data_IF_461708678960
#
_entry.id   IF_461708678960
#
_cell.length_a   1.000
_cell.length_b   1.000
_cell.length_c   1.000
_cell.angle_alpha   90.00
_cell.angle_beta   90.00
_cell.angle_gamma   90.00
#
_symmetry.space_group_name_H-M   'P 1'
#
loop_
_entity.id
_entity.type
_entity.pdbx_description
1 polymer ?
#
# COMPACT_ATOMS: atom_id res chain seq x y z
N UNK A 1 7.19 12.20 -17.51
CA UNK A 1 6.39 11.31 -17.91
C UNK A 1 5.39 10.68 -16.87
N UNK A 2 4.22 10.70 -17.28
CA UNK A 2 2.78 10.35 -16.36
C UNK A 2 2.65 8.74 -16.82
N UNK A 3 2.78 7.87 -15.70
CA UNK A 3 2.01 6.51 -16.32
C UNK A 3 0.35 5.94 -15.69
N UNK A 4 -0.29 5.50 -16.34
CA UNK A 4 -1.20 5.27 -16.05
C UNK A 4 -1.48 3.65 -16.28
N UNK A 5 -1.55 3.02 -14.85
CA UNK A 5 -1.50 1.30 -14.24
C UNK A 5 -2.78 0.68 -14.46
N UNK A 6 -3.00 0.34 -15.01
CA UNK A 6 -4.53 -0.30 -15.39
C UNK A 6 -4.03 -2.43 -15.20
N UNK A 7 -4.95 -2.40 -14.46
CA UNK A 7 -4.92 -4.09 -13.99
C UNK A 7 -5.73 -4.56 -14.19
N UNK A 8 -5.62 -6.36 -14.33
CA UNK A 8 -6.50 -7.14 -14.70
C UNK A 8 -6.33 -8.46 -14.42
N UNK A 9 -7.48 -9.06 -13.76
CA UNK A 9 -7.02 -10.33 -13.26
C UNK A 9 -6.47 -11.63 -13.78
N UNK A 10 -7.37 -11.08 -15.96
CA UNK A 10 -6.45 -11.64 -16.97
C UNK A 10 -6.08 -10.88 -17.68
N UNK A 11 -5.06 -11.43 -18.43
CA UNK A 11 -4.24 -11.24 -19.34
C UNK A 11 -5.31 -10.12 -20.39
N UNK A 12 -4.73 -9.00 -20.49
CA UNK A 12 -5.80 -8.01 -21.49
C UNK A 12 -5.14 -8.64 -23.19
N UNK A 13 -5.84 -8.82 -24.14
CA UNK A 13 -5.27 -9.31 -25.65
C UNK A 13 -4.86 -7.72 -26.14
N UNK A 14 -3.66 -7.93 -27.02
CA UNK A 14 -3.39 -6.45 -27.33
C UNK A 14 -4.84 -5.53 -28.25
N UNK A 15 -5.34 -6.18 -28.95
CA UNK A 15 -6.76 -5.32 -29.50
C UNK A 15 -7.28 -4.58 -28.61
N UNK A 16 -7.83 -5.04 -27.34
CA UNK A 16 -8.58 -4.54 -26.14
C UNK A 16 -7.73 -3.99 -25.49
N UNK A 17 -5.89 -3.90 -25.38
CA UNK A 17 -5.24 -3.14 -24.41
C UNK A 17 -5.14 -1.49 -25.32
N UNK A 18 -5.29 -1.64 -26.88
CA UNK A 18 -5.65 -0.23 -27.58
C UNK A 18 -6.82 0.33 -28.05
N UNK A 19 -8.05 -0.59 -27.24
CA UNK A 19 -9.50 0.28 -27.62
C UNK A 19 -9.04 0.82 -25.49
N UNK A 20 -8.36 0.18 -24.72
CA UNK A 20 -8.30 1.27 -23.68
C UNK A 20 -7.96 1.91 -23.32
N UNK A 21 -6.58 1.88 -23.84
CA UNK A 21 -5.71 3.05 -24.47
C UNK A 21 -6.31 4.39 -25.07
N UNK A 22 -7.01 3.83 -26.01
CA UNK A 22 -7.44 4.97 -27.25
C UNK A 22 -8.43 5.77 -25.76
N UNK A 23 -9.54 4.99 -25.34
CA UNK A 23 -11.01 5.46 -24.49
C UNK A 23 -10.43 6.28 -23.24
N UNK A 24 -9.17 5.84 -22.93
CA UNK A 24 -8.36 6.56 -21.50
C UNK A 24 -8.21 8.08 -22.28
N UNK A 25 -7.14 7.43 -23.28
CA UNK A 25 -6.60 8.81 -24.13
C UNK A 25 -7.47 10.10 -24.34
N UNK A 26 -8.88 9.78 -24.84
CA UNK A 26 -9.68 10.64 -25.44
C UNK A 26 -10.47 11.61 -23.48
N UNK A 27 -10.05 10.87 -22.57
CA UNK A 27 -10.32 11.88 -21.65
C UNK A 27 -9.13 12.25 -20.67
N UNK A 28 -8.10 12.66 -21.45
CA UNK A 28 -6.91 12.51 -21.06
C UNK A 28 -6.55 14.35 -21.01
N UNK A 29 -6.61 15.50 -20.30
CA UNK A 29 -6.74 16.89 -20.75
C UNK A 29 -5.43 16.90 -21.76
N UNK A 30 -5.83 17.51 -23.33
CA UNK A 30 -4.91 18.28 -24.33
C UNK A 30 -3.56 17.96 -23.95
N UNK A 31 -2.69 19.13 -23.06
CA UNK A 31 -1.53 19.00 -22.65
C UNK A 31 -0.82 18.47 -21.72
N UNK A 32 -2.21 17.41 -21.81
CA UNK A 32 -0.86 15.67 -20.76
C UNK A 32 -0.89 15.11 -21.81
N UNK A 33 -1.47 14.84 -22.92
CA UNK A 33 -1.87 13.51 -23.93
C UNK A 33 -0.20 12.76 -24.37
N UNK A 34 0.54 13.59 -24.64
CA UNK A 34 2.31 13.22 -25.06
C UNK A 34 3.05 13.03 -23.83
N UNK A 35 2.29 13.37 -22.70
CA UNK A 35 3.21 13.33 -21.28
C UNK A 35 2.84 11.56 -20.54
N UNK A 36 1.36 10.94 -20.81
CA UNK A 36 0.80 10.13 -20.98
C UNK A 36 1.50 8.47 -21.12
N UNK A 37 1.88 7.30 -20.45
CA UNK A 37 2.25 6.49 -21.14
C UNK A 37 0.80 5.23 -20.36
N UNK A 38 0.59 3.90 -20.90
CA UNK A 38 -0.59 3.29 -20.68
C UNK A 38 0.06 1.72 -19.72
N UNK A 39 0.34 1.53 -18.51
CA UNK A 39 1.01 0.37 -18.16
C UNK A 39 -0.13 -0.77 -18.37
N UNK A 40 -0.35 -2.28 -18.33
CA UNK A 40 -0.91 -3.12 -18.45
C UNK A 40 -0.38 -3.95 -17.84
N UNK A 41 -0.75 -4.87 -16.54
CA UNK A 41 -0.52 -5.39 -15.78
C UNK A 41 -2.04 -6.84 -15.28
N UNK A 42 -0.97 -7.70 -14.94
CA UNK A 42 -2.13 -8.85 -14.52
C UNK A 42 -2.01 -9.11 -12.91
N UNK A 43 -3.29 -8.88 -12.71
CA UNK A 43 -3.09 -8.89 -10.88
C UNK A 43 -4.50 -8.70 -10.14
N UNK A 44 -4.91 -8.92 -9.39
CA UNK A 44 -5.81 -8.90 -8.42
C UNK A 44 -5.70 -8.00 -7.10
N UNK A 45 -7.03 -7.70 -6.36
CA UNK A 45 -7.01 -6.80 -5.40
C UNK A 45 -7.43 -7.65 -4.08
N UNK A 46 -7.05 -7.74 -3.08
CA UNK A 46 -7.32 -8.51 -2.06
C UNK A 46 -7.76 -7.72 -0.47
N UNK A 47 -8.80 -7.42 0.32
CA UNK A 47 -8.77 -7.19 1.06
C UNK A 47 -8.77 -8.54 2.49
N UNK A 48 -7.70 -9.30 2.42
CA UNK A 48 -7.89 -10.47 3.48
C UNK A 48 -6.05 -10.02 4.05
N UNK A 49 -6.03 -10.65 5.50
CA UNK A 49 -5.18 -11.19 6.57
C UNK A 49 -3.98 -11.97 6.53
N UNK A 50 -4.16 -12.54 4.98
CA UNK A 50 -3.15 -13.40 4.70
C UNK A 50 -3.29 -13.54 3.46
N UNK A 51 -2.10 -13.45 2.51
CA UNK A 51 -0.84 -13.80 2.68
C UNK A 51 0.14 -13.26 1.54
N UNK A 52 1.26 -13.01 1.53
CA UNK A 52 2.35 -12.89 0.66
C UNK A 52 2.23 -13.86 -0.38
N UNK A 53 2.43 -13.22 -1.86
CA UNK A 53 2.45 -14.68 -2.90
C UNK A 53 4.19 -14.12 -3.64
N UNK A 54 4.88 -15.06 -3.99
CA UNK A 54 6.12 -15.17 -4.95
C UNK A 54 5.96 -15.94 -6.46
N UNK A 55 7.10 -16.35 -6.80
CA UNK A 55 7.12 -17.13 -8.19
C UNK A 55 5.60 -17.53 -8.29
N UNK A 56 5.40 -18.45 -8.13
CA UNK A 56 3.97 -19.05 -8.49
C UNK A 56 2.73 -18.91 -7.02
N UNK A 57 1.31 -19.51 -7.83
CA UNK A 57 0.16 -20.18 -6.97
C UNK A 57 0.76 -21.24 -5.88
N UNK A 58 2.12 -21.71 -5.81
CA UNK A 58 2.53 -22.74 -4.82
C UNK A 58 3.82 -21.92 -4.04
N UNK A 59 4.29 -20.99 -4.88
CA UNK A 59 5.83 -20.14 -3.72
C UNK A 59 5.46 -18.65 -3.60
N UNK A 60 5.31 -18.65 -1.81
CA UNK A 60 4.78 -17.49 -2.01
C UNK A 60 6.50 -16.57 -1.25
N UNK A 61 5.76 -14.81 -1.32
CA UNK A 61 6.73 -14.15 -1.55
C UNK A 61 6.78 -14.18 0.09
N UNK A 62 8.49 -13.83 0.51
CA UNK A 62 8.40 -14.14 1.92
C UNK A 62 7.87 -12.37 2.10
N UNK A 63 6.92 -12.29 2.78
CA UNK A 63 6.85 -11.35 3.81
C UNK A 63 7.51 -11.26 4.72
N UNK A 64 7.99 -9.94 5.14
CA UNK A 64 9.15 -9.81 6.50
C UNK A 64 8.16 -10.27 7.68
N UNK A 65 8.69 -11.21 8.50
CA UNK A 65 8.68 -11.11 10.10
C UNK A 65 7.90 -9.69 10.47
N UNK A 66 6.73 -9.68 11.17
CA UNK A 66 5.84 -8.72 11.63
C UNK A 66 6.47 -7.83 12.70
N UNK A 67 7.30 -6.62 12.13
CA UNK A 67 8.11 -5.31 12.26
C UNK A 67 7.64 -4.69 13.96
N UNK A 68 5.88 -4.75 14.16
CA UNK A 68 5.82 -4.39 15.57
C UNK A 68 4.56 -5.32 16.03
N UNK A 69 5.01 -6.46 16.43
CA UNK A 69 3.99 -7.35 17.00
C UNK A 69 4.03 -7.22 18.48
N UNK A 70 4.80 -6.47 19.24
CA UNK A 70 5.09 -6.19 20.65
C UNK A 70 3.86 -5.69 21.48
N UNK A 71 4.00 -5.67 22.55
CA UNK A 71 3.54 -5.33 23.83
C UNK A 71 3.71 -4.43 23.94
N UNK A 72 2.76 -2.71 24.33
CA UNK A 72 2.81 -1.71 24.45
C UNK A 72 1.91 -1.13 25.36
N UNK A 73 2.41 -0.39 26.93
CA UNK A 73 1.38 -0.11 27.76
C UNK A 73 0.68 1.41 27.14
N UNK A 74 0.92 2.10 26.45
CA UNK A 74 0.53 3.12 25.93
C UNK A 74 0.18 2.42 24.41
N UNK A 75 -1.05 2.33 23.47
CA UNK A 75 -1.18 1.39 22.54
C UNK A 75 -1.11 3.43 21.70
N UNK A 76 -0.30 3.30 20.81
CA UNK A 76 -0.42 4.13 19.42
C UNK A 76 -0.52 3.83 18.11
N UNK A 77 -0.67 4.39 16.79
CA UNK A 77 -0.93 3.95 15.67
C UNK A 77 0.38 2.88 15.25
N UNK A 78 0.03 1.96 15.05
CA UNK A 78 0.99 0.90 13.98
C UNK A 78 1.38 0.20 14.95
N UNK A 79 0.50 -0.11 16.13
CA UNK A 79 0.49 -1.24 16.79
C UNK A 79 -0.26 -2.41 16.56
N UNK A 80 0.29 -3.86 16.59
CA UNK A 80 -0.54 -4.90 16.49
C UNK A 80 -1.98 -4.78 17.01
N UNK A 81 -2.95 -5.39 16.84
CA UNK A 81 -4.55 -5.76 17.57
C UNK A 81 -4.84 -6.55 16.53
N UNK A 82 -5.79 -7.48 18.10
CA UNK A 82 -6.63 -8.58 17.19
C UNK A 82 -7.90 -9.17 17.94
N UNK A 83 -8.40 -10.09 17.30
CA UNK A 83 -9.69 -10.93 18.24
C UNK A 83 -8.79 -12.34 18.46
N UNK A 84 -8.79 -13.06 19.59
CA UNK A 84 -8.77 -14.32 19.83
C UNK A 84 -9.81 -15.63 18.94
N UNK A 85 -9.28 -16.52 18.33
CA UNK A 85 -10.52 -17.12 17.77
C UNK A 85 -11.04 -17.94 18.71
N UNK A 86 -12.20 -18.77 18.33
CA UNK A 86 -12.68 -19.89 19.35
C UNK A 86 -12.78 -20.95 18.88
N UNK A 87 -11.84 -21.49 17.67
CA UNK A 87 -11.76 -22.97 17.07
C UNK A 87 -13.35 -22.54 15.99
N UNK A 88 -14.38 -21.86 16.02
CA UNK A 88 -15.01 -21.49 15.51
C UNK A 88 -14.75 -20.82 14.17
N UNK A 89 -13.73 -19.16 14.46
CA UNK A 89 -13.18 -18.98 13.65
C UNK A 89 -11.88 -18.42 13.70
N UNK A 90 -10.58 -18.02 13.20
CA UNK A 90 -9.29 -18.31 13.28
C UNK A 90 -8.87 -17.02 13.81
N UNK A 91 -7.88 -17.03 14.39
CA UNK A 91 -7.38 -15.67 15.15
C UNK A 91 -6.62 -14.63 14.46
N UNK A 92 -7.64 -13.22 14.11
CA UNK A 92 -7.20 -12.38 13.75
C UNK A 92 -6.17 -11.16 14.12
N UNK A 93 -5.34 -10.56 13.05
CA UNK A 93 -4.41 -9.90 13.39
C UNK A 93 -4.47 -8.68 12.35
N UNK A 94 -4.48 -7.20 12.75
CA UNK A 94 -4.46 -5.91 11.97
C UNK A 94 -3.85 -5.20 12.84
N UNK A 95 -3.86 -3.41 12.52
CA UNK A 95 -2.81 -2.81 12.39
C UNK A 95 -3.66 -1.43 13.28
N UNK A 96 -3.68 -1.13 14.28
CA UNK A 96 -4.31 -0.31 15.17
C UNK A 96 -3.88 1.35 14.22
N UNK A 97 -5.44 1.70 14.61
CA UNK A 97 -5.34 3.28 13.29
C UNK A 97 -5.48 3.83 14.33
N UNK A 98 -5.67 5.13 13.58
CA UNK A 98 -5.95 6.66 14.95
C UNK A 98 -6.77 6.67 15.70
N UNK A 99 -6.38 7.41 17.23
CA UNK A 99 -7.40 7.81 18.03
C UNK A 99 -8.21 9.14 17.57
N UNK A 100 -10.02 9.07 17.59
CA UNK A 100 -10.30 9.72 17.21
C UNK A 100 -11.73 10.51 18.17
N UNK A 101 -12.11 11.22 18.04
CA UNK A 101 -13.23 11.88 18.99
C UNK A 101 -14.59 11.71 18.26
N UNK A 102 -15.98 10.78 18.69
CA UNK A 102 -16.71 10.87 18.07
C UNK A 102 -17.90 11.04 18.92
N UNK A 103 -19.04 11.75 18.83
CA UNK A 103 -19.75 12.21 20.01
C UNK A 103 -19.53 12.30 21.21
N UNK A 104 -18.61 13.02 21.30
CA UNK A 104 -17.99 12.97 22.88
C UNK A 104 -17.18 11.85 23.61
N UNK A 105 -17.22 10.23 22.80
CA UNK A 105 -16.47 9.07 23.22
C UNK A 105 -15.09 9.36 22.11
N UNK A 106 -14.36 8.57 23.01
CA UNK A 106 -12.91 8.42 22.24
C UNK A 106 -13.12 6.77 21.88
N UNK A 107 -12.09 6.40 20.51
CA UNK A 107 -12.67 5.69 19.68
C UNK A 107 -11.58 5.47 18.98
N UNK A 108 -10.47 4.42 18.75
CA UNK A 108 -9.71 3.53 17.61
C UNK A 108 -10.17 3.26 16.61
N UNK A 109 -9.74 3.63 15.16
CA UNK A 109 -10.24 3.72 13.98
C UNK A 109 -9.20 2.12 13.61
N UNK A 110 -9.68 1.08 13.10
CA UNK A 110 -8.91 0.29 12.63
C UNK A 110 -10.15 -0.15 11.21
N UNK A 111 -9.73 -0.88 10.57
CA UNK A 111 -10.16 -1.39 9.38
C UNK A 111 -11.45 -2.97 9.82
N UNK A 112 -12.44 -2.94 9.15
CA UNK A 112 -14.01 -3.88 9.79
C UNK A 112 -13.30 -5.14 8.99
N UNK A 113 -13.07 -5.12 8.05
CA UNK A 113 -12.75 -6.79 7.18
C UNK A 113 -11.45 -7.73 8.69
N UNK A 114 -10.31 -7.49 9.45
CA UNK A 114 -10.43 -8.09 10.05
C UNK A 114 -10.90 -8.56 10.99
N UNK A 115 -11.88 -8.23 11.45
CA UNK A 115 -12.80 -8.53 12.30
C UNK A 115 -14.27 -9.65 12.11
N UNK A 116 -14.77 -9.09 10.47
CA UNK A 116 -15.86 -9.55 9.96
C UNK A 116 -16.19 -11.36 10.40
N UNK A 117 -15.03 -11.95 10.77
CA UNK A 117 -15.78 -13.45 11.05
C UNK A 117 -16.53 -13.34 12.63
N UNK A 118 -15.06 -12.96 13.50
CA UNK A 118 -15.71 -12.59 14.98
C UNK A 118 -16.55 -11.71 14.77
N UNK A 119 -16.98 -10.80 13.96
CA UNK A 119 -18.23 -9.96 14.16
C UNK A 119 -19.51 -10.77 13.92
N UNK A 120 -19.32 -11.64 13.00
CA UNK A 120 -20.43 -12.65 12.56
C UNK A 120 -20.98 -13.64 13.52
N UNK A 121 -19.55 -14.33 14.24
CA UNK A 121 -20.20 -15.24 15.11
C UNK A 121 -19.93 -14.88 16.71
N UNK A 122 -19.59 -13.59 17.24
CA UNK A 122 -19.89 -13.12 18.66
C UNK A 122 -20.61 -12.42 18.59
N UNK A 123 -21.65 -12.63 20.14
CA UNK A 123 -22.48 -11.17 20.46
C UNK A 123 -21.96 -10.33 20.69
N UNK A 124 -20.56 -9.85 20.99
CA UNK A 124 -19.60 -9.02 21.11
C UNK A 124 -18.20 -8.88 20.99
N UNK A 125 -17.24 -8.33 19.99
CA UNK A 125 -16.16 -8.51 19.75
C UNK A 125 -14.94 -7.34 20.48
N UNK A 126 -14.58 -7.89 21.61
CA UNK A 126 -13.18 -7.78 22.11
C UNK A 126 -11.79 -7.79 21.34
N UNK A 127 -11.23 -6.68 21.15
CA UNK A 127 -10.30 -6.31 20.33
C UNK A 127 -8.90 -5.98 21.25
N UNK A 128 -7.62 -6.41 21.34
CA UNK A 128 -6.77 -6.69 22.00
C UNK A 128 -5.29 -6.43 21.66
N UNK A 129 -4.71 -6.06 22.97
CA UNK A 129 -3.47 -5.39 22.00
C UNK A 129 -2.03 -5.67 22.52
N UNK A 130 -1.21 -6.60 22.56
CA UNK A 130 -1.20 -6.62 21.11
C UNK A 130 -2.50 -8.39 20.55
N UNK A 131 -1.80 -8.75 19.55
CA UNK A 131 -2.84 -9.30 18.90
C UNK A 131 -2.69 -10.66 19.41
N UNK A 132 -3.42 -12.03 19.75
CA UNK A 132 -3.10 -13.17 20.28
C UNK A 132 -1.93 -13.96 19.44
N UNK A 133 -1.88 -13.88 18.26
CA UNK A 133 -1.21 -14.42 17.72
C UNK A 133 0.36 -14.10 17.89
N UNK A 134 0.42 -12.93 17.92
CA UNK A 134 1.87 -11.77 18.09
C UNK A 134 2.43 -12.23 19.64
N UNK A 135 1.53 -12.23 20.63
CA UNK A 135 1.60 -12.39 21.76
C UNK A 135 2.18 -13.67 22.06
N UNK A 136 1.62 -14.93 21.66
CA UNK A 136 1.46 -16.33 21.73
C UNK A 136 2.55 -16.56 22.04
N UNK A 137 4.09 -16.68 21.50
CA UNK A 137 5.07 -17.02 21.66
C UNK A 137 5.72 -16.74 22.99
N UNK A 138 5.61 -14.85 23.14
CA UNK A 138 6.23 -14.24 24.53
C UNK A 138 5.52 -15.05 25.77
N UNK A 139 4.28 -15.49 25.41
CA UNK A 139 3.59 -16.19 26.62
C UNK A 139 3.61 -17.34 26.54
N UNK A 140 4.11 -18.97 25.47
CA UNK A 140 4.60 -19.18 25.60
C UNK A 140 5.95 -20.13 25.83
N UNK A 141 6.79 -19.12 25.99
CA UNK A 141 8.39 -18.97 26.25
C UNK A 141 8.37 -18.31 27.77
N UNK A 142 7.09 -18.36 28.10
CA UNK A 142 6.61 -17.33 29.80
C UNK A 142 8.06 -16.15 29.92
N UNK A 143 7.88 -14.98 29.36
CA UNK A 143 8.31 -13.87 29.71
C UNK A 143 8.01 -13.39 30.34
N UNK A 144 9.28 -12.21 31.29
CA UNK A 144 8.75 -11.79 32.34
C UNK A 144 7.41 -10.72 32.47
N UNK A 145 7.80 -9.85 30.89
CA UNK A 145 7.37 -8.78 30.86
C UNK A 145 5.31 -9.02 30.49
N UNK A 146 4.99 -10.29 30.43
CA UNK A 146 3.78 -10.45 29.80
C UNK A 146 3.33 -11.17 31.24
N UNK A 147 4.14 -11.98 32.49
CA UNK A 147 3.33 -12.31 33.35
C UNK A 147 2.82 -11.28 34.03
N UNK A 148 3.31 -9.75 33.92
CA UNK A 148 2.62 -8.76 35.06
C UNK A 148 1.51 -8.22 34.46
N UNK A 149 0.80 -8.48 33.05
CA UNK A 149 -0.30 -7.95 32.65
C UNK A 149 -1.45 -8.85 32.29
N UNK A 150 -2.45 -8.93 33.02
CA UNK A 150 -3.15 -10.03 33.04
C UNK A 150 -4.82 -9.35 31.91
N UNK A 151 -4.42 -8.43 31.42
CA UNK A 151 -5.60 -7.89 30.38
C UNK A 151 -5.18 -6.90 29.06
N UNK A 152 -5.07 -7.65 28.56
CA UNK A 152 -4.85 -7.54 26.85
C UNK A 152 -5.71 -6.73 26.13
N UNK A 153 -6.92 -6.42 26.62
CA UNK A 153 -7.92 -5.98 25.94
C UNK A 153 -7.88 -4.31 25.80
N UNK A 154 -7.97 -3.83 24.51
CA UNK A 154 -7.90 -2.45 23.55
C UNK A 154 -9.19 -1.45 24.27
N UNK A 155 -10.59 -2.56 23.63
CA UNK A 155 -11.67 -1.93 23.25
C UNK A 155 -12.74 -2.97 22.67
N UNK A 156 -13.92 -2.40 23.04
CA UNK A 156 -15.13 -3.48 22.30
C UNK A 156 -14.90 -2.20 20.57
N UNK A 157 -15.81 -3.37 20.04
CA UNK A 157 -15.52 -2.93 18.90
C UNK A 157 -17.24 -2.48 18.60
N UNK A 158 -17.52 -1.34 18.75
CA UNK A 158 -18.85 -0.86 18.20
C UNK A 158 -19.61 -0.60 16.98
N UNK A 159 -19.15 0.04 16.20
CA UNK A 159 -19.44 0.35 15.15
C UNK A 159 -18.49 0.32 13.49
N UNK A 160 -19.33 -0.01 12.81
CA UNK A 160 -17.98 -0.42 11.29
C UNK A 160 -19.02 0.40 10.41
N UNK A 161 -18.22 0.29 9.60
CA UNK A 161 -18.75 1.11 8.72
C UNK A 161 -19.73 0.14 7.49
N UNK A 162 -20.20 -1.15 8.00
CA UNK A 162 -21.21 -1.85 7.25
C UNK A 162 -20.79 -3.48 7.67
N UNK A 163 -21.81 -4.16 7.41
CA UNK A 163 -22.11 -5.75 7.52
C UNK A 163 -21.11 -6.67 6.34
N UNK A 164 -21.32 -6.16 5.56
CA UNK A 164 -20.87 -6.99 4.40
C UNK A 164 -19.36 -6.74 3.23
N UNK A 165 -18.82 -5.63 3.82
CA UNK A 165 -17.69 -5.58 3.62
C UNK A 165 -17.74 -4.45 1.70
N UNK A 166 -18.89 -4.44 1.25
CA UNK A 166 -19.28 -3.79 0.37
C UNK A 166 -19.50 -2.58 0.25
N UNK A 167 -19.42 -1.76 1.54
CA UNK A 167 -19.67 -0.35 1.83
C UNK A 167 -18.96 0.42 0.93
N UNK A 168 -19.35 1.55 0.35
CA UNK A 168 -19.05 2.16 -0.81
C UNK A 168 -19.33 3.77 -0.28
N UNK A 169 -18.67 4.48 -0.64
CA UNK A 169 -19.04 6.10 -0.71
C UNK A 169 -19.25 7.08 -1.30
N UNK A 170 -19.71 8.19 -2.15
CA UNK A 170 -19.27 9.13 -3.08
C UNK A 170 -18.32 10.21 -1.86
N UNK A 171 -16.98 10.33 -3.61
CA UNK A 171 -15.69 10.74 -2.60
C UNK A 171 -15.83 12.04 -2.24
N UNK A 172 -15.49 12.70 -0.98
CA UNK A 172 -15.89 14.41 -1.20
C UNK A 172 -14.62 15.15 -1.15
N UNK A 173 -13.61 14.47 -1.76
CA UNK A 173 -11.88 14.77 -1.95
C UNK A 173 -11.68 15.80 -2.82
N UNK A 174 -11.48 17.05 -2.35
CA UNK A 174 -10.81 17.98 -3.00
C UNK A 174 -10.27 18.14 -4.49
N UNK A 175 -9.35 17.17 -4.72
CA UNK A 175 -8.48 16.69 -5.95
C UNK A 175 -10.54 16.64 -6.92
N UNK A 176 -11.60 16.08 -6.91
CA UNK A 176 -12.47 15.67 -8.03
C UNK A 176 -12.62 16.99 -8.28
N UNK A 177 -13.07 17.91 -7.30
CA UNK A 177 -13.61 19.42 -7.81
C UNK A 177 -13.26 20.10 -9.00
N UNK A 178 -11.53 19.80 -8.39
CA UNK A 178 -10.53 20.55 -9.47
C UNK A 178 -10.65 19.90 -10.65
N UNK A 179 -10.94 18.49 -10.68
CA UNK A 179 -10.61 17.72 -12.46
C UNK A 179 -11.90 18.16 -13.19
N UNK A 180 -13.18 18.80 -12.53
CA UNK A 180 -14.28 18.78 -13.18
C UNK A 180 -14.16 17.50 -13.77
N UNK A 181 -14.67 16.72 -12.44
CA UNK A 181 -15.22 15.06 -12.98
C UNK A 181 -16.09 14.99 -11.58
N UNK A 182 -17.18 13.71 -12.23
CA UNK A 182 -18.40 13.58 -11.53
C UNK A 182 -17.64 12.46 -10.05
N UNK A 183 -17.77 12.76 -9.20
CA UNK A 183 -17.24 12.37 -8.08
C UNK A 183 -17.50 11.03 -7.72
N UNK A 184 -16.44 10.19 -7.64
CA UNK A 184 -16.38 8.71 -7.59
C UNK A 184 -16.60 8.20 -6.85
N UNK A 185 -16.81 6.92 -6.81
CA UNK A 185 -17.03 6.13 -5.48
C UNK A 185 -15.72 5.84 -5.35
N UNK A 186 -15.47 5.66 -3.59
CA UNK A 186 -14.47 5.01 -2.85
C UNK A 186 -14.56 3.97 -1.94
N UNK A 187 -13.79 3.22 -2.03
CA UNK A 187 -14.06 2.08 -0.65
C UNK A 187 -14.27 2.40 0.52
N UNK A 188 -14.83 2.05 1.69
CA UNK A 188 -15.31 2.25 2.85
C UNK A 188 -15.09 1.09 3.98
N UNK A 189 -13.92 1.24 4.68
CA UNK A 189 -13.77 -0.13 5.43
C UNK A 189 -12.98 0.48 6.94
N UNK A 190 -14.41 0.68 7.87
CA UNK A 190 -13.66 1.36 8.84
C UNK A 190 -14.39 0.53 10.35
N UNK A 191 -13.60 0.05 11.38
CA UNK A 191 -14.29 -0.09 12.35
C UNK A 191 -14.02 0.88 13.85
N UNK A 192 -14.99 0.99 14.33
CA UNK A 192 -15.04 2.17 15.73
C UNK A 192 -14.89 0.91 17.10
N UNK A 193 -13.27 1.16 17.73
CA UNK A 193 -13.19 0.03 18.77
C UNK A 193 -12.96 1.32 20.08
N UNK A 194 -14.05 1.07 21.07
CA UNK A 194 -14.00 1.78 22.09
C UNK A 194 -12.24 2.17 22.63
N UNK A 195 -11.94 3.18 23.11
CA UNK A 195 -10.24 4.20 23.86
C UNK A 195 -10.63 4.36 25.21
N UNK A 196 -9.80 3.68 25.65
CA UNK A 196 -9.48 4.19 27.45
C UNK A 196 -9.50 6.05 27.63
N UNK A 197 -8.85 5.98 26.45
CA UNK A 197 -8.55 7.25 26.69
C UNK A 197 -8.16 8.21 25.40
N UNK A 198 -8.23 9.46 25.43
CA UNK A 198 -7.99 10.32 24.32
C UNK A 198 -6.55 11.05 24.31
N UNK A 199 -5.37 10.61 23.50
CA UNK A 199 -4.17 11.17 23.22
C UNK A 199 -4.43 11.56 21.82
N UNK A 200 -3.10 12.49 21.73
CA UNK A 200 -2.81 12.75 20.73
C UNK A 200 -2.20 11.74 19.61
N UNK A 201 -2.35 11.40 18.10
CA UNK A 201 -1.75 10.22 17.35
C UNK A 201 -0.58 10.77 17.62
N UNK A 202 0.51 9.22 16.79
CA UNK A 202 1.84 9.36 16.75
C UNK A 202 2.28 8.16 16.08
N UNK A 203 2.74 7.95 15.23
CA UNK A 203 3.36 7.02 14.63
C UNK A 203 4.30 5.87 15.47
N UNK A 204 3.76 4.57 15.54
CA UNK A 204 4.44 3.69 16.53
C UNK A 204 6.31 3.96 14.99
N UNK A 205 7.19 4.30 16.31
CA UNK A 205 8.44 3.82 16.01
C UNK A 205 9.45 3.52 16.92
N UNK A 206 10.52 2.46 16.77
CA UNK A 206 11.72 2.04 17.85
C UNK A 206 12.25 3.11 17.88
N UNK A 207 13.22 3.22 18.95
CA UNK A 207 14.36 4.07 19.15
C UNK A 207 15.51 3.60 18.33
N UNK A 208 16.26 5.01 17.73
CA UNK A 208 17.33 3.70 17.00
C UNK A 208 18.66 4.20 17.98
N UNK A 209 19.90 2.96 17.67
CA UNK A 209 20.84 2.95 18.62
C UNK A 209 21.61 3.48 18.08
N UNK A 210 21.61 4.32 16.61
CA UNK A 210 22.40 5.04 16.15
C UNK A 210 22.68 6.58 16.26
N UNK A 211 21.43 6.95 16.72
CA UNK A 211 20.60 8.66 16.90
C UNK A 211 19.93 9.10 17.85
N UNK A 212 20.40 10.26 18.02
CA UNK A 212 19.73 10.53 20.03
C UNK A 212 18.21 10.35 19.75
N UNK A 213 17.62 10.19 21.43
CA UNK A 213 15.86 10.12 20.82
C UNK A 213 15.40 11.49 20.43
N UNK A 214 14.93 11.07 19.46
CA UNK A 214 13.80 12.77 18.86
C UNK A 214 12.53 13.03 19.46
N UNK A 215 11.83 13.59 19.80
CA UNK A 215 10.61 13.65 19.83
C UNK A 215 9.49 13.21 18.41
N UNK A 216 8.30 12.66 18.86
CA UNK A 216 8.20 12.27 17.38
C UNK A 216 6.45 12.59 17.31
N UNK A 217 6.65 13.20 15.94
CA UNK A 217 5.37 14.65 15.91
C UNK A 217 4.06 14.17 16.14
N UNK A 218 3.17 14.48 16.90
CA UNK A 218 1.77 14.60 16.41
C UNK A 218 0.71 14.71 15.57
N UNK A 219 -0.23 13.87 15.70
CA UNK A 219 -0.62 13.88 14.44
C UNK A 219 -2.21 14.11 14.99
N UNK A 220 -2.33 15.62 15.13
CA UNK A 220 -3.28 16.09 15.64
C UNK A 220 -4.05 16.99 14.66
N UNK A 221 -3.94 17.02 13.55
CA UNK A 221 -5.02 17.84 12.58
C UNK A 221 -5.11 16.75 10.85
N UNK A 222 -5.81 16.66 10.16
CA UNK A 222 -6.62 16.27 8.75
C UNK A 222 -5.64 16.77 7.96
N UNK A 223 -4.71 16.64 6.87
CA UNK A 223 -4.19 17.09 5.90
C UNK A 223 -5.11 17.03 4.44
N UNK A 224 -5.15 17.29 3.65
CA UNK A 224 -5.57 16.81 1.96
C UNK A 224 -4.52 16.37 1.35
N UNK A 225 -5.26 15.13 0.79
CA UNK A 225 -4.08 14.78 -0.49
C UNK A 225 -3.64 15.73 -1.21
N UNK A 226 -2.33 15.68 -1.49
CA UNK A 226 -1.78 16.09 -2.96
C UNK A 226 -0.62 15.15 -3.40
N UNK A 227 -0.99 15.16 -5.03
CA UNK A 227 -0.58 14.03 -5.60
C UNK A 227 1.05 13.92 -5.87
N UNK A 228 1.78 12.98 -5.70
CA UNK A 228 3.30 12.92 -5.88
C UNK A 228 3.56 13.42 -4.07
N UNK A 229 2.77 13.61 -2.99
CA UNK A 229 3.38 13.90 -1.77
C UNK A 229 3.93 12.81 -1.03
N UNK A 230 4.89 12.65 -0.31
CA UNK A 230 5.45 11.91 0.74
C UNK A 230 5.11 11.84 1.59
N UNK A 231 4.46 10.43 2.09
CA UNK A 231 3.92 9.63 3.48
C UNK A 231 4.57 8.90 4.22
N UNK A 232 3.91 8.95 5.47
CA UNK A 232 4.25 8.32 6.34
C UNK A 232 3.65 6.99 6.60
N UNK A 233 3.74 5.79 7.28
CA UNK A 233 3.03 4.79 7.79
C UNK A 233 3.47 3.97 8.67
N UNK A 234 2.87 3.72 9.65
CA UNK A 234 3.31 2.59 10.67
C UNK A 234 2.24 1.51 10.61
N UNK A 235 3.12 -0.04 10.19
CA UNK A 235 2.12 -0.77 10.13
C UNK A 235 2.72 -2.05 11.44
N UNK A 236 2.07 -2.81 11.09
CA UNK A 236 2.45 -4.04 12.63
C UNK A 236 3.40 -5.37 11.78
N UNK A 237 3.32 -4.67 10.35
CA UNK A 237 4.08 -6.18 9.79
C UNK A 237 5.09 -5.16 8.95
N UNK A 238 4.88 -4.15 8.10
CA UNK A 238 6.07 -3.09 7.62
C UNK A 238 6.73 -2.14 8.47
N UNK A 239 6.08 -2.15 9.32
CA UNK A 239 6.68 -0.86 10.85
C UNK A 239 6.89 0.50 10.12
N UNK A 240 7.49 1.32 10.38
CA UNK A 240 7.25 2.91 10.09
C UNK A 240 8.28 2.69 8.91
N UNK A 241 7.35 3.34 7.73
CA UNK A 241 8.07 3.10 6.00
C UNK A 241 7.41 4.60 5.68
N UNK A 242 7.96 4.67 4.84
CA UNK A 242 7.92 5.82 3.87
C UNK A 242 6.90 5.40 2.61
N UNK A 243 6.08 6.18 1.61
CA UNK A 243 5.58 6.20 0.92
C UNK A 243 5.35 7.28 0.10
N UNK A 244 5.13 7.14 -1.16
CA UNK A 244 4.35 8.42 -2.72
C UNK A 244 3.19 8.26 -2.92
N UNK A 245 2.10 9.35 -2.40
CA UNK A 245 1.17 9.76 -3.25
C UNK A 245 1.23 9.30 -4.43
N UNK A 246 0.44 8.38 -5.37
CA UNK A 246 -0.04 8.32 -7.02
C UNK A 246 -0.06 9.52 -7.13
N UNK A 247 0.05 10.06 -8.49
CA UNK A 247 -0.11 11.03 -9.34
C UNK A 247 -1.26 11.19 -9.49
N UNK A 248 -2.52 9.89 -10.00
CA UNK A 248 -3.32 9.52 -10.31
C UNK A 248 -4.21 8.66 -9.58
N UNK A 249 -5.39 9.06 -8.70
CA UNK A 249 -6.20 7.54 -8.38
C UNK A 249 -6.05 6.92 -9.25
N UNK A 250 -6.83 5.18 -8.89
CA UNK A 250 -6.38 4.10 -9.51
C UNK A 250 -7.99 3.93 -10.21
N UNK A 251 -8.30 3.15 -11.32
CA UNK A 251 -10.04 2.38 -11.26
C UNK A 251 -9.74 1.30 -10.85
N UNK A 252 -10.95 0.72 -9.73
CA UNK A 252 -10.82 -0.39 -9.63
C UNK A 252 -12.11 -1.25 -9.87
N UNK A 253 -11.75 -2.27 -10.13
CA UNK A 253 -13.17 -2.81 -10.38
C UNK A 253 -14.09 -3.07 -9.32
N UNK A 254 -15.39 -3.52 -9.22
CA UNK A 254 -16.03 -3.92 -7.94
C UNK A 254 -16.03 -5.33 -7.74
N UNK A 255 -15.40 -6.07 -8.64
CA UNK A 255 -14.99 -7.36 -8.43
C UNK A 255 -13.63 -7.27 -7.74
N UNK A 256 -12.45 -6.73 -7.97
CA UNK A 256 -11.36 -6.61 -7.77
C UNK A 256 -11.35 -5.49 -6.14
N UNK A 257 -12.26 -4.96 -5.83
CA UNK A 257 -12.56 -4.10 -4.18
C UNK A 257 -13.29 -5.30 -3.93
N UNK A 258 -13.87 -5.79 -3.83
CA UNK A 258 -15.11 -6.93 -3.34
C UNK A 258 -16.64 -6.10 -3.12
N UNK A 259 -16.60 -4.71 -3.55
CA UNK A 259 -17.90 -4.33 -3.00
C UNK A 259 -19.15 -4.39 -4.16
N UNK A 260 -18.46 -5.08 -5.18
CA UNK A 260 -19.71 -5.13 -6.96
C UNK A 260 -19.51 -3.73 -7.18
N UNK A 261 -19.16 -2.53 -6.94
CA UNK A 261 -19.16 -1.26 -7.50
C UNK A 261 -17.50 -1.04 -7.90
N UNK A 262 -17.54 0.23 -9.49
CA UNK A 262 -16.11 0.27 -9.46
C UNK A 262 -16.03 1.36 -8.33
N UNK A 263 -14.63 2.03 -8.27
CA UNK A 263 -14.54 2.79 -7.58
C UNK A 263 -12.91 3.38 -7.87
N UNK A 264 -12.65 4.68 -7.24
CA UNK A 264 -11.61 5.33 -7.37
C UNK A 264 -10.55 5.42 -6.53
N UNK A 265 -9.29 4.71 -6.75
CA UNK A 265 -8.46 4.58 -4.99
C UNK A 265 -7.75 5.57 -4.58
N UNK A 266 -7.26 6.36 -4.05
CA UNK A 266 -5.92 6.79 -4.05
C UNK A 266 -4.77 5.48 -3.81
N UNK A 267 -3.40 5.65 -4.02
CA UNK A 267 -2.43 4.79 -3.79
C UNK A 267 -1.05 5.06 -3.17
N UNK A 268 -0.42 4.40 -2.40
CA UNK A 268 0.44 4.75 -2.23
C UNK A 268 1.44 3.64 -3.04
N UNK A 269 2.99 4.48 -3.71
CA UNK A 269 3.74 3.83 -4.16
C UNK A 269 5.18 3.19 -3.91
N UNK A 270 6.13 3.24 -4.04
CA UNK A 270 7.69 2.74 -3.41
C UNK A 270 8.09 4.11 -4.03
N UNK A 271 8.62 5.09 -3.15
CA UNK A 271 8.91 6.58 -2.89
C UNK A 271 10.24 6.71 -4.07
N UNK A 272 10.75 5.43 -4.72
CA UNK A 272 11.99 5.76 -5.13
C UNK A 272 12.23 4.24 -5.69
N UNK A 273 12.27 3.73 -7.38
CA UNK A 273 12.25 2.66 -7.29
C UNK A 273 13.94 2.16 -7.87
N UNK A 274 14.52 2.72 -7.36
CA UNK A 274 15.92 2.81 -7.48
C UNK A 274 16.58 2.02 -5.70
N UNK A 275 15.82 2.18 -4.92
CA UNK A 275 16.17 1.65 -3.72
C UNK A 275 16.17 -0.06 -4.24
N UNK A 276 16.07 -0.62 -3.27
CA UNK A 276 15.63 -2.18 -2.91
C UNK A 276 14.15 -2.87 -3.13
N UNK A 277 14.14 -2.73 -4.06
CA UNK A 277 12.56 -2.67 -4.74
C UNK A 277 11.93 -4.51 -3.87
N UNK A 278 13.16 -5.98 -3.84
CA UNK A 278 12.57 -6.69 -2.62
C UNK A 278 12.39 -6.75 -1.28
N UNK A 279 13.05 -5.49 -0.93
CA UNK A 279 12.75 -5.25 0.85
C UNK A 279 11.33 -4.43 0.56
N UNK A 280 10.90 -3.61 -0.62
CA UNK A 280 10.14 -2.77 -0.94
C UNK A 280 8.30 -3.95 -0.75
N UNK A 281 8.97 -4.27 -1.93
CA UNK A 281 7.81 -5.85 -1.64
C UNK A 281 7.75 -6.50 -0.48
N UNK A 282 8.74 -7.19 0.08
CA UNK A 282 8.19 -8.23 1.46
C UNK A 282 7.96 -7.13 2.71
N UNK A 283 8.33 -5.65 2.87
CA UNK A 283 7.78 -4.86 3.79
C UNK A 283 7.65 -3.52 3.70
N UNK A 284 7.19 -2.88 2.40
CA UNK A 284 6.57 -1.64 2.19
C UNK A 284 5.49 -1.83 2.88
N UNK A 285 4.54 -0.40 2.72
CA UNK A 285 3.42 0.12 3.29
C UNK A 285 2.25 -0.86 2.83
N UNK A 286 1.30 -1.50 3.43
CA UNK A 286 0.04 -2.12 3.06
C UNK A 286 0.84 -3.66 3.05
N UNK A 287 1.86 -3.74 3.08
CA UNK A 287 2.20 -5.24 3.67
C UNK A 287 0.90 -6.48 4.20
N UNK A 288 0.40 -7.53 4.58
CA UNK A 288 -0.23 -8.33 4.99
C UNK A 288 0.00 -8.35 6.62
N UNK A 289 -1.08 -7.39 7.28
CA UNK A 289 -1.06 -7.23 8.79
C UNK A 289 -1.47 -5.93 8.61
N UNK A 290 -1.16 -4.85 7.43
CA UNK A 290 -0.86 -3.37 7.64
C UNK A 290 -2.41 -3.09 7.88
N UNK A 291 -3.24 -3.47 7.79
CA UNK A 291 -4.83 -3.44 7.40
C UNK A 291 -5.25 -2.37 8.82
N UNK A 292 -5.60 -1.14 8.67
CA UNK A 292 -6.27 -0.47 9.91
C UNK A 292 -5.06 0.91 10.00
N UNK A 293 -3.44 0.48 9.59
CA UNK A 293 -2.96 1.55 9.59
C UNK A 293 -2.80 3.20 9.03
N UNK A 294 -2.55 4.04 9.89
CA UNK A 294 -2.67 5.43 9.47
C UNK A 294 -1.95 5.78 8.23
N UNK A 295 -1.98 6.43 7.05
CA UNK A 295 -1.46 7.17 6.58
C UNK A 295 -0.91 9.00 6.80
N UNK A 296 0.03 9.53 7.12
CA UNK A 296 0.10 10.80 7.68
C UNK A 296 1.35 11.26 6.77
N UNK A 297 1.23 12.58 6.32
CA UNK A 297 1.62 13.48 5.14
C UNK A 297 3.18 13.93 5.99
N UNK A 298 4.31 13.27 5.35
CA UNK A 298 5.43 13.70 5.72
C UNK A 298 5.59 14.92 6.27
N UNK A 299 5.17 16.25 5.63
CA UNK A 299 6.49 17.38 5.95
C UNK A 299 5.13 18.24 6.84
N UNK A 300 3.72 17.85 6.85
CA UNK A 300 2.38 18.57 7.67
C UNK A 300 2.16 17.62 8.93
N UNK A 301 2.75 16.48 8.92
CA UNK A 301 2.47 15.36 10.00
C UNK A 301 0.48 15.50 10.39
N UNK A 302 0.10 15.83 9.08
CA UNK A 302 -1.57 15.61 9.43
C UNK A 302 -1.88 13.83 9.19
N UNK A 303 -3.13 13.79 9.30
CA UNK A 303 -3.50 12.52 8.74
C UNK A 303 -4.33 12.69 7.37
N UNK A 304 -4.03 11.64 6.37
CA UNK A 304 -4.52 11.76 5.33
C UNK A 304 -5.51 10.60 4.84
N UNK A 305 -5.57 9.61 5.78
CA UNK A 305 -5.71 8.28 5.41
C UNK A 305 -6.05 6.79 6.09
N UNK A 306 -6.26 5.74 5.76
CA UNK A 306 -6.52 4.57 6.38
C UNK A 306 -5.98 3.39 5.13
N UNK A 307 -5.37 2.68 5.64
CA UNK A 307 -4.80 1.51 4.50
C UNK A 307 -5.66 0.88 4.84
N UNK A 308 -6.61 0.26 3.65
CA UNK A 308 -7.44 -0.99 3.12
C UNK A 308 -6.76 -2.33 2.74
N UNK A 309 -5.95 -2.10 1.33
CA UNK A 309 -5.33 -3.22 0.73
C UNK A 309 -4.24 -2.85 0.09
N UNK A 310 -3.53 -3.68 -0.61
CA UNK A 310 -2.72 -3.76 -1.58
C UNK A 310 -2.79 -4.52 -2.82
N UNK A 311 -2.28 -3.97 -3.42
CA UNK A 311 -2.20 -4.70 -4.74
C UNK A 311 -1.61 -5.78 -4.58
N UNK A 312 -1.97 -7.21 -5.69
CA UNK A 312 -1.46 -8.23 -5.30
C UNK A 312 -0.82 -9.05 -6.94
N UNK A 313 0.63 -8.99 -7.71
CA UNK A 313 1.01 -9.13 -8.44
C UNK A 313 1.81 -10.41 -8.41
N UNK A 314 2.19 -11.00 -9.68
CA UNK A 314 3.22 -12.37 -9.73
C UNK A 314 4.26 -11.85 -10.23
N UNK A 315 5.26 -12.31 -9.75
CA UNK A 315 6.58 -11.73 -9.64
C UNK A 315 6.97 -10.09 -9.67
N UNK A 316 8.30 -9.63 -10.43
CA UNK A 316 8.71 -8.16 -10.54
C UNK A 316 7.24 -7.54 -10.78
N UNK A 317 7.37 -6.08 -10.26
CA UNK A 317 6.19 -5.40 -10.95
C UNK A 317 6.03 -4.29 -9.45
N UNK A 318 5.20 -3.19 -9.30
CA UNK A 318 5.27 -2.28 -9.05
C UNK A 318 3.85 -2.67 -7.42
N UNK A 319 4.86 -2.55 -6.62
CA UNK A 319 3.74 -2.00 -5.17
C UNK A 319 2.74 -1.41 -5.03
N UNK A 320 1.46 -1.12 -5.19
CA UNK A 320 0.60 -0.26 -4.60
C UNK A 320 -0.25 -0.29 -3.80
N UNK A 321 -0.25 -0.10 -2.76
CA UNK A 321 -1.28 0.03 -1.44
C UNK A 321 -2.14 0.90 -1.61
N UNK A 322 -3.39 0.99 -1.69
CA UNK A 322 -4.70 1.61 -0.98
C UNK A 322 -5.25 1.93 -0.07
N UNK A 323 -5.71 3.37 0.05
CA UNK A 323 -5.83 3.77 1.38
C UNK A 323 -7.43 4.92 0.89
N UNK A 324 -8.02 4.65 2.12
CA UNK A 324 -9.15 5.48 1.81
C UNK A 324 -8.97 6.77 2.87
N UNK A 325 -9.27 7.75 2.17
CA UNK A 325 -9.32 9.60 2.58
C UNK A 325 -9.81 9.63 4.10
N UNK A 326 -9.04 10.03 5.00
CA UNK A 326 -9.82 10.28 6.20
C UNK A 326 -10.99 11.00 6.19
N UNK A 327 -10.62 11.95 5.50
CA UNK A 327 -12.28 13.34 5.24
C UNK A 327 -13.20 12.42 4.76
N UNK A 328 -13.41 11.29 3.82
CA UNK A 328 -14.43 10.11 3.51
C UNK A 328 -14.80 9.26 4.66
N UNK A 329 -13.73 8.97 4.98
CA UNK A 329 -14.12 8.08 6.69
C UNK A 329 -14.89 8.61 7.39
N UNK A 330 -14.17 10.09 7.57
CA UNK A 330 -15.27 10.84 8.86
C UNK A 330 -16.44 11.23 8.65
N UNK A 331 -16.60 11.55 7.35
CA UNK A 331 -17.98 11.99 6.97
C UNK A 331 -19.13 10.70 6.89
N UNK A 332 -18.28 9.80 6.62
CA UNK A 332 -19.48 7.86 6.86
C UNK A 332 -19.53 8.09 8.10
N UNK A 333 -18.73 8.20 8.83
CA UNK A 333 -18.57 7.81 10.36
C UNK A 333 -19.65 8.61 10.72
N UNK A 334 -19.70 10.21 10.54
CA UNK A 334 -20.63 11.60 10.78
C UNK A 334 -22.42 10.68 10.58
N UNK A 335 -22.57 10.54 8.89
CA UNK A 335 -23.90 9.80 8.51
C UNK A 335 -23.92 9.03 9.54
N UNK A 336 -23.54 7.50 9.28
CA UNK A 336 -23.61 6.50 9.86
C UNK A 336 -24.12 6.41 11.46
N UNK A 337 -23.49 7.36 12.31
CA UNK A 337 -23.47 7.66 13.30
C UNK A 337 -24.54 8.39 14.10
N UNK A 338 -25.26 9.07 13.23
CA UNK A 338 -25.96 10.24 13.16
C UNK A 338 -25.47 11.70 13.99
N UNK A 339 -24.14 11.67 14.08
CA UNK A 339 -23.36 12.67 14.78
C UNK A 339 -23.81 14.12 14.42
N UNK A 340 -24.01 14.96 15.21
CA UNK A 340 -24.05 16.55 14.30
C UNK A 340 -22.59 17.05 14.03
N UNK A 341 -21.74 16.52 14.99
CA UNK A 341 -19.69 17.22 14.46
C UNK A 341 -19.45 16.03 14.16
N UNK A 342 -18.29 16.14 13.13
CA UNK A 342 -17.71 15.31 12.32
C UNK A 342 -17.00 14.96 13.40
N UNK A 343 -15.83 13.44 13.37
CA UNK A 343 -15.15 12.82 13.85
C UNK A 343 -13.87 14.34 13.99
N UNK A 344 -12.92 13.91 14.94
CA UNK A 344 -11.86 14.59 15.37
C UNK A 344 -10.67 13.93 15.83
N UNK A 345 -9.51 14.73 15.83
CA UNK A 345 -8.03 14.14 15.99
C UNK A 345 -8.21 14.63 17.67
N UNK A 346 -7.71 14.16 18.81
CA UNK A 346 -6.93 14.58 19.83
C UNK A 346 -5.87 15.61 19.65
N UNK A 347 -6.09 16.32 20.61
CA UNK A 347 -5.27 17.55 20.63
C UNK A 347 -3.71 17.70 21.67
N UNK A 348 -4.30 16.60 22.51
CA UNK A 348 -3.36 16.73 23.86
C UNK A 348 -2.61 14.86 23.89
N UNK A 349 -1.14 15.34 24.16
CA UNK A 349 -0.61 14.69 24.27
C UNK A 349 0.61 14.86 25.18
N UNK A 350 1.07 14.03 26.50
CA UNK A 350 2.33 14.51 27.57
C UNK A 350 3.83 14.66 26.90
N UNK A 351 4.12 15.16 26.99
CA UNK A 351 5.44 15.63 25.60
C UNK A 351 6.14 14.45 26.55
N UNK A 352 6.16 14.21 27.18
CA UNK A 352 6.53 12.98 27.94
C UNK A 352 6.68 11.54 27.25
N UNK A 353 5.25 11.53 26.53
CA UNK A 353 4.98 10.35 25.70
C UNK A 353 4.68 10.57 24.45
N UNK A 354 5.74 11.43 24.02
CA UNK A 354 5.97 11.82 22.52
C UNK A 354 7.12 10.94 22.01
N UNK A 355 8.36 9.91 22.80
CA UNK A 355 9.27 9.51 22.52
C UNK A 355 8.99 7.92 22.14
N UNK A 356 10.39 7.63 21.04
CA UNK A 356 9.90 6.25 20.93
C UNK A 356 9.94 5.72 22.06
N UNK A 357 9.13 4.42 22.55
CA UNK A 357 9.16 3.55 23.56
C UNK A 357 9.89 2.10 22.78
N UNK A 358 10.88 1.19 23.42
CA UNK A 358 10.88 -0.06 23.28
C UNK A 358 9.80 -0.85 23.94
N UNK A 359 9.69 -2.55 23.22
CA UNK A 359 8.84 -2.65 23.82
C UNK A 359 8.55 -3.41 25.15
N UNK A 360 7.83 -3.68 25.64
CA UNK A 360 7.80 -3.98 27.44
C UNK A 360 8.11 -5.61 27.40
N UNK A 361 7.90 -6.13 26.49
CA UNK A 361 8.86 -7.49 26.22
C UNK A 361 10.20 -7.57 25.56
N UNK A 362 11.72 -7.17 26.74
CA UNK A 362 12.86 -7.04 26.26
C UNK A 362 13.51 -8.12 25.48
N UNK A 363 12.80 -9.71 26.13
CA UNK A 363 13.60 -10.52 25.26
C UNK A 363 12.97 -10.83 23.85
N UNK A 364 11.40 -10.49 23.46
CA UNK A 364 11.17 -10.53 22.69
C UNK A 364 11.64 -9.31 21.63
N UNK A 365 12.34 -8.03 21.93
CA UNK A 365 13.15 -7.06 21.43
C UNK A 365 14.59 -7.67 20.77
N UNK A 366 15.22 -8.22 21.96
CA UNK A 366 16.40 -7.82 21.75
C UNK A 366 16.86 -9.35 20.74
N UNK A 367 16.01 -10.49 21.05
CA UNK A 367 16.21 -11.74 19.90
C UNK A 367 15.99 -11.02 18.47
N UNK A 368 14.84 -10.03 18.23
CA UNK A 368 14.60 -9.55 16.82
C UNK A 368 15.77 -8.45 16.19
N UNK A 369 16.09 -7.57 17.40
CA UNK A 369 17.42 -6.67 17.08
C UNK A 369 18.42 -7.78 16.13
N UNK A 370 18.64 -8.97 17.43
CA UNK A 370 19.90 -9.58 17.01
C UNK A 370 19.76 -10.37 15.51
N UNK A 371 18.41 -10.54 15.40
CA UNK A 371 18.01 -11.57 14.08
C UNK A 371 18.67 -10.28 12.71
N UNK A 372 17.47 -9.46 12.50
CA UNK A 372 17.58 -8.50 12.23
C UNK A 372 19.13 -7.74 11.60
N UNK A 373 20.16 -7.21 12.75
CA UNK A 373 21.50 -7.20 12.98
C UNK A 373 22.25 -8.52 12.08
N UNK A 374 21.65 -9.66 12.11
CA UNK A 374 22.60 -10.27 10.86
C UNK A 374 23.04 -10.15 9.62
N UNK A 375 22.41 -8.66 9.02
CA UNK A 375 22.70 -8.26 8.43
C UNK A 375 23.84 -6.73 8.98
N UNK A 376 24.89 -7.28 9.71
CA UNK A 376 25.72 -6.47 9.78
C UNK A 376 26.60 -6.09 8.55
N UNK A 377 26.57 -4.74 8.14
CA UNK A 377 27.97 -4.49 7.83
C UNK A 377 29.43 -5.23 7.57
N UNK A 378 29.71 -6.06 7.39
CA UNK A 378 31.23 -6.75 7.39
C UNK A 378 32.02 -6.17 8.29
N UNK A 379 32.06 -4.90 8.37
CA UNK A 379 32.72 -4.19 9.31
C UNK A 379 32.57 -3.85 10.78
N UNK A 380 31.16 -4.12 10.94
CA UNK A 380 30.75 -4.39 12.54
C UNK A 380 31.25 -5.76 12.92
N UNK A 381 30.87 -6.75 12.32
CA UNK A 381 31.76 -7.70 12.49
C UNK A 381 32.76 -8.42 12.37
N UNK A 382 33.63 -7.56 11.76
CA UNK A 382 34.71 -7.48 12.24
C UNK A 382 35.61 -7.13 13.49
N UNK A 383 34.61 -5.46 14.01
CA UNK A 383 35.13 -5.19 15.03
C UNK A 383 34.61 -6.11 16.44
N UNK A 384 33.49 -6.87 16.33
CA UNK A 384 33.35 -7.85 17.46
C UNK A 384 34.15 -8.65 17.42
N UNK A 385 34.71 -8.94 16.28
CA UNK A 385 36.09 -10.21 16.25
C UNK A 385 37.21 -9.52 16.78
N UNK A 386 37.62 -8.23 16.57
CA UNK A 386 38.71 -7.50 16.89
C UNK A 386 38.86 -7.03 18.27
N UNK A 387 37.53 -7.09 19.14
CA UNK A 387 37.09 -6.91 20.31
C UNK A 387 36.56 -7.80 21.53
N UNK A 388 36.91 -9.14 20.59
CA UNK A 388 36.70 -9.95 21.73
C UNK A 388 37.69 -10.56 22.32
N UNK A 389 39.16 -10.13 22.37
CA UNK A 389 40.55 -10.61 22.99
C UNK A 389 40.99 -9.59 23.87
N UNK A 390 40.13 -10.12 25.28
CA UNK A 390 40.94 -9.21 26.63
C UNK A 390 40.77 -10.24 27.05
N UNK A 391 41.74 -10.92 27.74
CA UNK A 391 41.70 -12.07 28.44
C UNK A 391 41.18 -13.21 28.42
N UNK A 392 42.85 -14.26 28.28
CA UNK A 392 42.48 -16.16 28.01
C UNK A 392 43.69 -16.61 27.55
N UNK A 393 44.50 -16.52 27.87
CA UNK A 393 45.68 -17.82 27.68
C UNK A 393 44.91 -18.98 27.08
N UNK A 394 45.50 -19.18 25.95
CA UNK A 394 45.41 -20.51 25.02
C UNK A 394 46.27 -21.07 24.05
N UNK A 395 46.79 -21.72 24.13
CA UNK A 395 47.88 -22.17 22.39
C UNK A 395 48.20 -22.18 21.65
N UNK A 396 49.03 -21.54 20.59
CA UNK A 396 48.79 -21.70 19.21
C UNK A 396 48.88 -23.37 18.94
N UNK A 397 47.96 -23.52 17.98
CA UNK A 397 48.49 -24.33 16.64
C UNK A 397 47.52 -24.05 15.71
N UNK A 398 48.48 -24.55 14.19
CA UNK A 398 47.69 -24.47 12.94
C UNK A 398 46.48 -23.30 12.29
N UNK A 399 46.91 -22.21 11.60
CA UNK A 399 46.47 -21.85 10.59
C UNK A 399 47.13 -22.74 9.44
N UNK A 400 45.96 -23.69 8.51
CA UNK A 400 46.54 -23.34 7.38
C UNK A 400 45.31 -22.48 6.46
N UNK A 401 45.67 -21.52 5.79
CA UNK A 401 44.31 -20.89 5.35
C UNK A 401 44.62 -21.72 3.59
N UNK A 402 43.36 -22.23 3.80
CA UNK A 402 43.56 -22.65 1.95
C UNK A 402 42.18 -22.07 1.29
N UNK A 403 42.58 -20.82 1.08
CA UNK A 403 41.29 -19.74 -0.37
C UNK A 403 41.27 -20.89 -1.57
N UNK A 404 40.10 -21.14 -1.70
CA UNK A 404 39.50 -21.33 -2.77
C UNK A 404 38.47 -20.39 -2.96
N UNK A 405 38.61 -19.40 -3.78
CA UNK A 405 37.84 -18.66 -4.23
C UNK A 405 37.58 -19.59 -5.87
N UNK A 406 36.39 -20.13 -6.00
CA UNK A 406 36.00 -20.54 -7.47
C UNK A 406 34.52 -19.84 -7.70
N UNK A 407 35.01 -18.74 -8.45
CA UNK A 407 33.47 -18.38 -9.49
C UNK A 407 33.41 -19.27 -10.45
N UNK A 408 32.13 -20.06 -10.79
CA UNK A 408 31.40 -20.54 -11.82
C UNK A 408 31.04 -19.34 -12.88
N UNK A 409 31.08 -18.93 -14.52
CA UNK A 409 30.71 -18.00 -15.15
C UNK A 409 29.04 -17.69 -15.59
N UNK A 410 28.74 -16.96 -15.99
CA UNK A 410 27.74 -16.35 -17.30
C UNK A 410 26.48 -17.50 -17.72
N UNK A 411 25.53 -17.55 -17.51
CA UNK A 411 24.24 -18.46 -18.25
C UNK A 411 23.64 -17.25 -18.72
N UNK A 412 23.60 -16.96 -19.73
CA UNK A 412 22.12 -15.88 -20.93
C UNK A 412 21.20 -15.26 -19.87
N UNK A 413 21.62 -13.72 -20.59
CA UNK A 413 20.26 -13.19 -20.58
C UNK A 413 19.48 -13.48 -21.22
N UNK A 414 18.18 -14.09 -21.04
CA UNK A 414 17.05 -14.30 -21.60
C UNK A 414 15.83 -12.54 -21.43
N UNK A 415 15.75 -12.35 -22.75
CA UNK A 415 15.11 -10.82 -22.84
C UNK A 415 13.74 -11.14 -22.90
N UNK A 416 13.52 -11.24 -21.44
CA UNK A 416 11.67 -10.75 -21.39
C UNK A 416 11.27 -9.17 -22.14
N UNK A 417 9.99 -9.88 -23.46
CA UNK A 417 10.35 -8.48 -24.00
C UNK A 417 8.79 -7.63 -23.17
N UNK A 418 9.74 -6.49 -23.37
CA UNK A 418 8.35 -5.26 -22.32
C UNK A 418 8.01 -4.84 -23.35
N UNK A 419 7.08 -5.06 -24.26
CA UNK A 419 6.40 -4.30 -25.07
C UNK A 419 5.76 -2.86 -24.08
N UNK A 420 6.69 -2.02 -24.49
CA UNK A 420 6.35 -0.53 -24.66
C UNK A 420 5.61 0.45 -25.92
N UNK A 421 4.73 0.33 -25.47
CA UNK A 421 4.12 0.81 -26.98
C UNK A 421 4.56 2.39 -27.38
N UNK A 422 5.13 3.31 -27.28
CA UNK A 422 5.72 4.23 -28.13
C UNK A 422 4.96 4.76 -29.19
N UNK A 423 4.02 5.76 -29.70
CA UNK A 423 4.18 6.70 -30.79
C UNK A 423 3.54 5.99 -31.79
N UNK A 424 2.18 5.78 -32.48
CA UNK A 424 1.97 4.88 -33.99
C UNK A 424 1.99 6.32 -34.84
N UNK A 425 2.51 6.91 -35.38
CA UNK A 425 2.31 7.72 -36.17
C UNK A 425 3.42 7.14 -38.25
N UNK A 426 2.36 6.72 -38.87
CA UNK A 426 2.84 6.06 -40.11
C UNK A 426 2.51 4.83 -40.48
N UNK A 427 1.61 4.05 -41.41
CA UNK A 427 1.38 2.68 -42.18
C UNK A 427 2.71 2.62 -43.33
N UNK A 428 2.09 1.34 -43.57
CA UNK A 428 2.30 0.56 -45.08
C UNK A 428 2.31 -1.04 -44.85
N UNK A 429 1.78 -1.50 -45.14
CA UNK A 429 1.37 -3.12 -45.66
C UNK A 429 2.58 -3.94 -46.15
N UNK A 430 2.89 -5.33 -45.51
CA UNK A 430 3.25 -5.84 -46.59
C UNK A 430 2.29 -6.94 -47.24
N UNK A 431 2.87 -6.94 -48.74
CA UNK A 431 2.34 -8.08 -49.35
C UNK A 431 3.46 -8.54 -49.52
N UNK A 432 2.95 -10.18 -49.73
CA UNK A 432 3.87 -11.52 -49.91
C UNK A 432 4.50 -11.19 -51.37
N UNK A 433 5.93 -12.80 -51.73
CA UNK A 433 6.98 -12.20 -52.55
C UNK A 433 6.85 -12.93 -53.82
N UNK A 434 7.54 -12.67 -55.07
CA UNK A 434 8.37 -13.48 -55.76
C UNK A 434 8.72 -12.40 -56.75
N UNK A 435 10.17 -12.81 -57.17
CA UNK A 435 11.15 -12.88 -58.58
C UNK A 435 11.89 -12.00 -59.31
N UNK A 436 13.18 -12.19 -59.71
CA UNK A 436 14.39 -11.16 -60.11
C UNK A 436 13.79 -10.48 -61.21
N UNK A 437 14.85 -10.24 -62.13
CA UNK A 437 15.14 -8.62 -62.28
C UNK A 437 14.62 -8.27 -63.69
N UNK A 438 14.84 -6.95 -64.10
CA UNK A 438 14.55 -6.58 -65.27
C UNK A 438 14.15 -4.90 -65.72
N UNK A 439 15.10 -4.21 -65.64
CA UNK A 439 15.34 -2.75 -66.57
C UNK A 439 14.90 -3.16 -68.07
N UNK A 440 14.27 -1.65 -68.71
CA UNK A 440 13.84 -0.58 -68.23
C UNK A 440 12.75 -0.20 -69.36
N UNK A 441 11.68 0.81 -69.41
CA UNK A 441 11.46 1.75 -70.70
C UNK A 441 10.25 3.01 -70.20
N UNK A 442 10.75 3.69 -69.87
CA UNK A 442 10.40 5.12 -70.76
C UNK A 442 8.56 5.31 -71.10
N UNK A 443 8.12 5.90 -70.75
CA UNK A 443 6.93 7.04 -71.75
C UNK A 443 6.33 8.19 -70.36
N UNK A 444 6.79 9.56 -70.47
CA UNK A 444 6.01 10.99 -70.53
C UNK A 444 4.57 11.03 -70.32
N UNK A 445 4.57 12.20 -69.88
CA UNK A 445 3.77 13.43 -69.69
C UNK A 445 2.37 13.36 -69.94
N UNK A 446 1.76 13.98 -68.74
CA UNK A 446 1.65 15.70 -68.98
C UNK A 446 0.25 16.26 -67.74
N UNK A 447 0.56 16.99 -67.49
CA UNK A 447 0.19 18.28 -66.27
C UNK A 447 -0.71 19.01 -67.89
N UNK A 448 -1.77 19.78 -67.63
CA UNK A 448 -2.66 20.98 -66.42
C UNK A 448 -4.38 20.82 -66.87
N UNK A 449 -4.91 21.31 -65.40
CA UNK A 449 -6.28 22.22 -65.25
C UNK A 449 -7.71 21.44 -66.19
N UNK A 450 -8.75 22.02 -66.06
CA UNK A 450 -9.63 22.04 -64.80
C UNK A 450 -11.06 22.18 -65.50
N UNK A 451 -11.88 21.68 -64.66
CA UNK A 451 -13.38 22.09 -65.13
C UNK A 451 -14.22 21.65 -64.15
N UNK A 452 -15.18 22.57 -63.31
CA UNK A 452 -15.98 22.28 -62.51
C UNK A 452 -17.53 22.09 -63.29
N UNK A 453 -18.36 21.54 -62.36
CA UNK A 453 -19.68 21.93 -62.12
C UNK A 453 -20.61 21.11 -61.82
N UNK A 454 -21.14 20.60 -61.01
CA UNK A 454 -22.52 21.18 -60.69
C UNK A 454 -23.42 21.98 -59.09
N UNK A 455 -23.89 22.44 -59.13
CA UNK A 455 -24.57 23.22 -57.72
C UNK A 455 -26.06 23.03 -58.14
N UNK A 456 -26.71 22.04 -57.97
CA UNK A 456 -27.88 21.66 -58.11
C UNK A 456 -28.53 20.65 -56.95
N UNK A 457 -28.87 21.40 -56.42
CA UNK A 457 -30.29 20.74 -54.96
C UNK A 457 -30.04 21.03 -53.82
N UNK A 458 -30.80 22.34 -53.98
CA UNK A 458 -31.60 23.04 -52.68
C UNK A 458 -32.68 23.67 -52.92
N UNK A 459 -33.70 23.36 -52.99
CA UNK A 459 -35.32 24.57 -52.77
C UNK A 459 -36.08 23.53 -52.56
N UNK A 460 -37.32 23.27 -51.62
CA UNK A 460 -37.40 24.32 -50.57
C UNK A 460 -38.18 24.05 -48.99
N UNK A 461 -38.41 24.93 -48.02
CA UNK A 461 -39.60 25.72 -48.15
C UNK A 461 -40.54 24.80 -47.71
N UNK A 462 -41.47 25.49 -46.86
CA UNK A 462 -41.61 26.66 -45.62
C UNK A 462 -42.36 26.20 -44.33
N UNK A 463 -41.88 27.34 -43.63
CA UNK A 463 -42.73 28.31 -42.89
C UNK A 463 -44.40 27.85 -42.33
N UNK A 464 -44.95 27.44 -40.71
CA UNK A 464 -45.53 28.54 -40.30
C UNK A 464 -45.56 28.24 -38.92
#
# INVERSE_FOLDING_TARGET
MKRICIMAPRIISRARKIIIASHVQDLIPSNFSKLVTFAFTQGEINRTVTWARGLDKNHKDDICAARNPYFFRDPCMGDSIGVTGNGVFEDSTATLGPCITVGGGSYWLGNFHPFMEAYQQLAQVEVEHPSSQDRKRCIDEGHDAMAQETNFRLGKLEVTSGLNLKTTRISHDPYWDECDTDKPLVVTDWALIGARTSQANILRKFPSETQPPTQEPTVATTTTIVPGADVLSSGRTSGYQRGQICEIPAYVSGVENQTQKATREWFIEEPWPQEDEDAWIRGGIGVNGDSGAGVVDANTHGLIGQVWGRNNYWGPGQRVTYFTPIADIFDDIQEKCGQQSRPQLPQHRDEANCFPLHPSCRQCFDLRVYLNSSRRSSRMSLQSMIMGTGDGDQDLTSIEAVSELATPKDYHRHSGIEETLVSLSGIVSPAGPSGYPGTPMIADMKSPYATELDLGDLAGAGSR
#
